data_IF_823257482325
#
_entry.id   IF_823257482325
#
_cell.length_a   1.000
_cell.length_b   1.000
_cell.length_c   1.000
_cell.angle_alpha   90.00
_cell.angle_beta   90.00
_cell.angle_gamma   90.00
#
_symmetry.space_group_name_H-M   'P 1'
#
loop_
_entity.id
_entity.type
_entity.pdbx_description
1 polymer ?
#
# COMPACT_ATOMS: atom_id res chain seq x y z
N UNK A 1 0.62 -1.46 0.21
CA UNK A 1 0.72 -1.10 -0.96
C UNK A 1 0.73 0.63 -1.23
N UNK A 2 0.88 0.87 -2.66
CA UNK A 2 1.02 2.46 -2.99
C UNK A 2 -0.64 2.64 -3.66
N UNK A 3 -0.87 3.79 -3.57
CA UNK A 3 -1.86 4.38 -4.79
C UNK A 3 -1.05 5.24 -5.67
N UNK A 4 -1.02 4.96 -6.71
CA UNK A 4 -0.59 5.23 -8.10
C UNK A 4 -2.28 6.34 -8.45
N UNK A 5 -2.16 7.74 -8.79
CA UNK A 5 -3.22 8.63 -9.54
C UNK A 5 -3.13 8.78 -11.03
N UNK A 6 -1.58 9.07 -10.87
CA UNK A 6 -1.54 9.00 -12.92
C UNK A 6 -0.36 8.55 -13.56
N UNK A 7 -0.51 7.79 -14.97
CA UNK A 7 -1.86 8.07 -15.88
C UNK A 7 -2.68 7.73 -15.40
N UNK A 8 -3.15 6.55 -14.84
CA UNK A 8 -4.00 5.34 -14.06
C UNK A 8 -4.39 5.30 -12.94
N UNK A 9 -5.33 5.71 -12.21
CA UNK A 9 -5.87 5.04 -11.06
C UNK A 9 -5.06 3.55 -10.94
N UNK A 10 -3.91 2.98 -9.91
CA UNK A 10 -3.99 1.71 -9.97
C UNK A 10 -3.36 1.86 -8.18
N UNK A 11 -3.03 0.84 -7.48
CA UNK A 11 -2.67 -0.09 -6.28
C UNK A 11 -1.32 -1.12 -6.73
N UNK A 12 -0.54 -0.09 -6.46
CA UNK A 12 0.62 -0.58 -6.84
C UNK A 12 1.43 -1.83 -5.51
N UNK A 13 2.21 -2.81 -5.78
CA UNK A 13 2.77 -3.86 -4.76
C UNK A 13 3.69 -3.05 -4.16
N UNK A 14 4.14 -3.14 -3.09
CA UNK A 14 5.49 -2.73 -2.81
C UNK A 14 6.63 -4.16 -2.51
N UNK A 15 6.17 -5.44 -3.46
CA UNK A 15 6.46 -6.77 -3.94
C UNK A 15 6.46 -6.96 -4.80
N UNK A 16 7.70 -7.13 -5.84
CA UNK A 16 7.21 -7.45 -7.33
C UNK A 16 6.52 -8.93 -7.38
N UNK A 17 6.46 -9.92 -6.41
CA UNK A 17 6.14 -11.03 -6.39
C UNK A 17 4.30 -10.69 -6.69
N UNK A 18 3.66 -9.82 -6.27
CA UNK A 18 2.46 -9.46 -6.49
C UNK A 18 2.12 -8.57 -7.93
N UNK A 19 1.16 -8.75 -8.23
CA UNK A 19 0.56 -7.86 -9.52
C UNK A 19 -0.12 -6.32 -8.60
N UNK A 20 -0.24 -5.25 -9.87
CA UNK A 20 -0.33 -4.09 -9.81
C UNK A 20 -2.19 -4.36 -10.19
N UNK A 21 -3.12 -3.84 -9.01
CA UNK A 21 -4.23 -4.01 -9.54
C UNK A 21 -5.19 -2.32 -10.13
N UNK A 22 -5.75 -2.43 -10.25
CA UNK A 22 -6.35 -1.36 -11.71
C UNK A 22 -8.44 -1.44 -11.19
N UNK A 23 -8.27 -1.60 -9.88
CA UNK A 23 -9.72 -1.26 -9.54
C UNK A 23 -10.66 -0.33 -10.59
N UNK A 24 -12.47 -1.16 -10.90
CA UNK A 24 -13.35 0.04 -11.14
C UNK A 24 -13.87 1.17 -9.71
N UNK A 25 -13.74 0.55 -9.23
CA UNK A 25 -14.45 1.50 -8.18
C UNK A 25 -13.25 1.24 -6.67
N UNK A 26 -13.14 1.95 -6.58
CA UNK A 26 -11.98 2.53 -5.39
C UNK A 26 -12.24 3.34 -4.22
N UNK A 27 -12.40 2.65 -2.91
CA UNK A 27 -12.64 3.33 -1.18
C UNK A 27 -11.43 3.49 -0.59
N UNK A 28 -10.54 4.73 -0.21
CA UNK A 28 -9.91 4.90 0.55
C UNK A 28 -10.23 5.36 1.72
N UNK A 29 -9.59 4.49 3.06
CA UNK A 29 -10.40 4.48 4.28
C UNK A 29 -9.21 5.32 5.18
N UNK A 30 -8.59 6.07 4.46
CA UNK A 30 -6.95 6.85 5.11
C UNK A 30 -5.36 6.30 4.52
N UNK A 31 -4.87 7.40 5.12
CA UNK A 31 -3.45 7.33 4.87
C UNK A 31 -2.54 7.14 5.52
N UNK A 32 -1.59 5.80 5.17
CA UNK A 32 -0.43 5.53 6.34
C UNK A 32 -0.08 6.49 6.37
N UNK A 33 0.72 7.10 7.88
CA UNK A 33 1.44 8.16 8.41
C UNK A 33 2.54 7.89 8.97
N UNK A 34 2.69 6.37 9.61
CA UNK A 34 3.05 6.16 10.31
C UNK A 34 3.72 4.38 10.01
N UNK A 35 4.92 4.18 10.14
CA UNK A 35 5.24 2.36 10.39
C UNK A 35 5.82 1.87 11.15
N UNK A 36 5.05 1.37 12.67
CA UNK A 36 5.93 0.81 14.22
C UNK A 36 6.29 -0.60 13.63
N UNK A 37 7.65 -0.87 13.72
CA UNK A 37 8.34 -1.81 13.85
C UNK A 37 8.57 -2.16 14.95
N UNK A 38 8.20 -3.99 15.98
CA UNK A 38 8.56 -3.94 17.29
C UNK A 38 9.54 -4.96 16.77
N UNK A 39 10.83 -4.48 17.12
CA UNK A 39 11.17 -5.69 17.35
C UNK A 39 11.19 -6.08 18.84
N UNK A 40 11.88 -7.52 18.97
CA UNK A 40 11.10 -8.30 20.09
C UNK A 40 12.14 -7.68 20.93
N UNK A 41 11.87 -7.06 22.23
CA UNK A 41 12.63 -6.58 23.60
C UNK A 41 12.89 -7.68 24.06
N UNK A 42 14.04 -8.08 24.58
CA UNK A 42 14.30 -9.07 25.71
C UNK A 42 14.50 -8.36 26.82
N UNK A 43 13.79 -8.07 27.41
CA UNK A 43 13.31 -7.88 28.80
C UNK A 43 12.40 -8.05 29.44
#
# INVERSE_FOLDING_TARGET
KRLQLKPRIALLPMNPAYPTLYPEELQIFGVVTAFIHKTRSTD
#
